data_IF_146975926826
#
_entry.id   IF_146975926826
#
_cell.length_a   1.000
_cell.length_b   1.000
_cell.length_c   1.000
_cell.angle_alpha   90.00
_cell.angle_beta   90.00
_cell.angle_gamma   90.00
#
_symmetry.space_group_name_H-M   'P 1'
#
loop_
_entity.id
_entity.type
_entity.pdbx_description
1 polymer ?
#
# COMPACT_ATOMS: atom_id res chain seq x y z
N UNK A 1 9.96 11.67 -35.60
CA UNK A 1 8.40 12.57 -35.57
C UNK A 1 8.20 11.48 -34.54
N UNK A 2 6.84 11.75 -34.32
CA UNK A 2 5.88 10.87 -33.58
C UNK A 2 5.26 9.82 -34.88
N UNK A 3 5.01 9.86 -35.81
CA UNK A 3 4.55 9.40 -36.99
C UNK A 3 6.03 8.26 -37.03
N UNK A 4 6.94 8.40 -36.94
CA UNK A 4 8.37 7.68 -37.27
C UNK A 4 8.08 6.42 -36.25
N UNK A 5 8.05 7.14 -34.87
CA UNK A 5 7.93 6.14 -33.55
C UNK A 5 6.72 4.83 -33.62
N UNK A 6 5.72 6.12 -33.90
CA UNK A 6 4.09 4.11 -34.31
C UNK A 6 4.48 3.36 -35.12
N UNK A 7 5.06 4.31 -36.25
CA UNK A 7 5.37 3.00 -37.70
C UNK A 7 6.38 2.21 -37.16
N UNK A 8 7.43 2.88 -36.50
CA UNK A 8 8.32 1.25 -35.89
C UNK A 8 7.93 0.63 -34.61
N UNK A 9 6.73 0.86 -33.99
CA UNK A 9 5.92 0.22 -33.07
C UNK A 9 5.01 -0.80 -33.27
N UNK A 10 4.18 -0.37 -34.64
CA UNK A 10 3.51 -0.85 -35.36
C UNK A 10 3.62 -1.91 -36.15
N UNK A 11 5.19 -1.88 -36.99
CA UNK A 11 5.99 -2.65 -37.84
C UNK A 11 6.22 -3.93 -36.43
N UNK A 12 6.79 -3.55 -35.27
CA UNK A 12 7.32 -4.55 -34.10
C UNK A 12 6.55 -5.36 -33.35
N UNK A 13 5.53 -5.18 -33.96
CA UNK A 13 4.27 -5.55 -33.50
C UNK A 13 3.25 -6.56 -34.19
N UNK A 14 2.86 -6.28 -35.79
CA UNK A 14 2.29 -6.42 -36.15
C UNK A 14 2.41 -7.96 -36.81
N UNK A 15 3.66 -8.66 -36.31
CA UNK A 15 4.14 -9.85 -36.93
C UNK A 15 3.98 -11.05 -35.36
N UNK A 16 3.31 -10.34 -34.51
CA UNK A 16 3.66 -11.28 -33.09
C UNK A 16 1.93 -11.54 -32.95
N UNK A 17 1.61 -12.60 -32.08
CA UNK A 17 0.36 -12.66 -31.72
C UNK A 17 0.48 -12.35 -29.93
N UNK A 18 -0.85 -12.36 -29.86
CA UNK A 18 -0.90 -11.54 -28.33
C UNK A 18 -0.48 -12.30 -27.39
N UNK A 19 -0.15 -13.24 -27.14
CA UNK A 19 0.68 -14.41 -26.05
C UNK A 19 1.89 -13.64 -26.32
N UNK A 20 2.61 -13.48 -26.99
CA UNK A 20 3.60 -12.77 -27.08
C UNK A 20 4.39 -10.85 -27.15
N UNK A 21 3.16 -10.96 -26.68
CA UNK A 21 2.86 -9.62 -26.29
C UNK A 21 2.60 -9.06 -24.90
N UNK A 22 3.25 -8.58 -24.03
CA UNK A 22 3.13 -8.16 -22.71
C UNK A 22 2.85 -6.34 -22.35
N UNK A 23 2.17 -6.19 -21.35
CA UNK A 23 1.50 -4.58 -21.32
C UNK A 23 2.22 -4.28 -20.02
N UNK A 24 2.75 -3.60 -19.50
CA UNK A 24 3.54 -3.26 -18.09
C UNK A 24 3.24 -1.22 -18.32
N UNK A 25 1.93 -0.64 -18.13
CA UNK A 25 1.96 0.23 -18.24
C UNK A 25 1.77 1.46 -16.97
N UNK A 26 2.52 1.01 -15.78
CA UNK A 26 2.48 1.23 -14.45
C UNK A 26 1.64 2.25 -13.74
N UNK A 27 1.66 2.44 -12.61
CA UNK A 27 0.60 3.10 -11.61
C UNK A 27 0.57 4.69 -11.43
N UNK A 28 1.40 5.57 -12.30
CA UNK A 28 1.51 6.13 -12.80
C UNK A 28 0.05 7.26 -14.03
N UNK A 29 -0.77 6.30 -14.48
CA UNK A 29 -1.51 6.46 -15.15
C UNK A 29 -2.64 7.06 -14.28
N UNK A 30 -3.85 8.07 -15.44
CA UNK A 30 -4.95 8.45 -14.95
C UNK A 30 -5.78 7.01 -15.62
N UNK A 31 -7.34 7.07 -14.73
CA UNK A 31 -7.93 6.07 -14.72
C UNK A 31 -8.04 5.66 -16.38
N UNK A 32 -8.39 6.94 -17.32
CA UNK A 32 -8.54 6.61 -18.68
C UNK A 32 -7.84 6.23 -19.28
N UNK A 33 -6.05 6.52 -19.23
CA UNK A 33 -5.40 6.03 -20.02
C UNK A 33 -5.15 4.59 -19.49
N UNK A 34 -5.18 4.34 -18.40
CA UNK A 34 -5.15 2.46 -17.52
C UNK A 34 -6.31 1.81 -18.82
N UNK A 35 -7.16 1.82 -18.46
CA UNK A 35 -8.64 2.12 -19.17
C UNK A 35 -8.34 1.90 -20.84
N UNK A 36 -7.88 2.71 -21.71
CA UNK A 36 -7.32 2.25 -22.73
C UNK A 36 -6.53 1.68 -23.19
N UNK A 37 -5.44 1.72 -22.10
CA UNK A 37 -4.42 0.16 -22.50
C UNK A 37 -4.65 -0.65 -22.36
N UNK A 38 -5.74 -1.31 -21.23
CA UNK A 38 -6.21 -2.78 -21.18
C UNK A 38 -7.56 -2.61 -22.23
N UNK A 39 -8.10 -1.77 -23.12
CA UNK A 39 -8.92 -1.57 -24.45
C UNK A 39 -8.25 -2.33 -25.78
N UNK A 40 -6.68 -1.20 -25.72
CA UNK A 40 -6.05 -1.45 -26.87
C UNK A 40 -5.20 -3.08 -26.30
N UNK A 41 -4.61 -3.51 -25.28
CA UNK A 41 -4.07 -4.71 -25.61
C UNK A 41 -5.15 -6.09 -25.97
N UNK A 42 -6.23 -6.37 -25.50
CA UNK A 42 -7.34 -7.10 -25.74
C UNK A 42 -7.82 -7.00 -26.71
N UNK A 43 -8.45 -5.62 -27.46
CA UNK A 43 -9.00 -5.52 -28.73
C UNK A 43 -8.24 -5.60 -29.78
N UNK A 44 -7.02 -4.90 -29.86
CA UNK A 44 -6.37 -4.75 -30.85
C UNK A 44 -5.42 -5.38 -31.36
N UNK A 45 -4.38 -6.01 -29.94
CA UNK A 45 -2.90 -6.83 -30.08
C UNK A 45 -3.76 -8.47 -29.90
N UNK A 46 -4.90 -8.56 -29.08
CA UNK A 46 -5.00 -9.78 -28.56
C UNK A 46 -4.53 -10.86 -27.34
N UNK A 47 -3.78 -9.69 -26.64
CA UNK A 47 -3.32 -10.00 -25.42
C UNK A 47 -3.82 -9.40 -23.90
N UNK A 48 -4.32 -10.77 -23.15
CA UNK A 48 -4.57 -10.86 -22.09
C UNK A 48 -3.40 -10.79 -20.60
N UNK A 49 -1.62 -10.67 -21.45
CA UNK A 49 -0.76 -10.22 -20.56
C UNK A 49 -0.48 -8.52 -20.02
N UNK A 50 -1.78 -8.43 -18.96
CA UNK A 50 -1.61 -6.86 -18.72
C UNK A 50 -1.13 -6.73 -17.07
N UNK A 51 -0.51 -6.20 -16.90
CA UNK A 51 0.09 -6.02 -15.44
C UNK A 51 0.16 -4.17 -15.14
N UNK A 52 0.10 -3.85 -13.72
CA UNK A 52 0.59 -2.63 -13.51
C UNK A 52 1.76 -2.56 -12.42
N UNK A 53 1.81 -3.46 -12.39
CA UNK A 53 3.25 -3.31 -11.09
C UNK A 53 4.87 -4.17 -11.68
N UNK A 54 5.61 -3.58 -11.20
CA UNK A 54 7.15 -4.15 -11.44
C UNK A 54 7.38 -4.92 -10.75
N UNK A 55 6.63 -5.75 -10.25
CA UNK A 55 7.01 -6.55 -8.73
C UNK A 55 6.33 -8.18 -8.66
N UNK A 56 6.90 -9.39 -8.29
CA UNK A 56 5.94 -10.24 -8.23
C UNK A 56 5.02 -9.89 -7.09
N UNK A 57 3.74 -10.75 -7.27
CA UNK A 57 2.73 -10.80 -6.28
C UNK A 57 2.46 -12.28 -5.67
N UNK A 58 2.41 -12.12 -4.31
CA UNK A 58 1.77 -13.34 -3.30
C UNK A 58 0.78 -13.80 -3.54
N UNK A 59 0.50 -14.96 -3.19
CA UNK A 59 -0.90 -15.46 -2.63
C UNK A 59 -1.73 -14.79 -1.64
N UNK A 60 -0.62 -13.94 -0.79
CA UNK A 60 -1.50 -13.72 0.90
C UNK A 60 -1.90 -11.88 0.04
N UNK A 61 -0.95 -11.15 -0.77
CA UNK A 61 -1.20 -10.30 -1.30
C UNK A 61 -2.73 -10.34 -1.62
N UNK A 62 -2.76 -11.27 -2.55
CA UNK A 62 -3.98 -11.47 -3.82
C UNK A 62 -5.41 -11.63 -2.49
N UNK A 63 -4.96 -12.69 -2.19
CA UNK A 63 -6.26 -12.77 -0.52
C UNK A 63 -6.45 -11.81 -0.05
N UNK A 64 -5.34 -10.82 0.43
CA UNK A 64 -5.98 -9.96 1.28
C UNK A 64 -6.58 -8.81 0.59
N UNK A 65 -5.87 -8.24 -0.66
CA UNK A 65 -6.59 -7.37 -1.46
C UNK A 65 -7.83 -7.92 -2.01
N UNK A 66 -8.54 -8.87 -2.56
CA UNK A 66 -9.50 -9.29 -2.64
C UNK A 66 -10.85 -9.01 -1.21
N UNK A 67 -10.78 -9.28 -0.20
CA UNK A 67 -10.82 -9.59 1.44
C UNK A 67 -11.09 -7.92 2.34
N UNK A 68 -9.93 -7.64 1.80
CA UNK A 68 -10.23 -6.39 2.53
C UNK A 68 -10.14 -5.05 1.65
N UNK A 69 -9.99 -4.95 0.43
CA UNK A 69 -9.56 -3.67 -0.01
C UNK A 69 -10.89 -4.01 -1.65
N UNK A 70 -11.32 -4.83 -2.20
CA UNK A 70 -11.93 -4.78 -3.40
C UNK A 70 -13.24 -4.63 -2.66
N UNK A 71 -13.94 -3.89 -3.40
CA UNK A 71 -15.39 -3.30 -2.72
C UNK A 71 -15.24 -2.44 -1.84
N UNK A 72 -14.76 -2.83 -0.51
CA UNK A 72 -14.12 -1.92 0.49
C UNK A 72 -15.20 -0.09 0.37
N UNK A 73 -14.60 -0.13 -1.05
CA UNK A 73 -14.46 2.13 -0.93
C UNK A 73 -13.18 2.28 -0.40
N UNK A 74 -13.63 3.79 -0.40
CA UNK A 74 -12.65 4.48 0.50
C UNK A 74 -11.72 3.51 1.74
N UNK A 75 -12.67 3.21 2.51
CA UNK A 75 -12.36 2.68 3.72
C UNK A 75 -12.26 3.63 4.73
N UNK A 76 -11.13 4.31 4.64
CA UNK A 76 -10.51 5.51 6.02
C UNK A 76 -10.49 7.18 5.03
N UNK A 77 -11.52 7.80 5.85
CA UNK A 77 -11.47 9.46 4.87
C UNK A 77 -10.59 10.00 5.50
N UNK A 78 -10.10 10.60 5.02
CA UNK A 78 -8.69 12.05 5.54
C UNK A 78 -9.28 12.76 7.16
N UNK A 79 -11.13 12.59 6.94
CA UNK A 79 -10.95 13.37 8.62
C UNK A 79 -11.00 12.68 9.65
N UNK A 80 -11.71 10.95 8.89
CA UNK A 80 -11.33 9.89 10.05
C UNK A 80 -9.99 9.57 10.63
N UNK A 81 -8.80 9.77 9.45
CA UNK A 81 -7.74 9.42 9.76
C UNK A 81 -7.14 10.85 10.71
N UNK A 82 -7.40 12.03 10.91
CA UNK A 82 -7.25 13.21 11.34
C UNK A 82 -8.24 12.87 12.93
N UNK A 83 -8.87 12.16 13.40
CA UNK A 83 -9.56 11.93 14.46
C UNK A 83 -9.12 10.50 14.90
N UNK A 84 -8.08 10.09 14.39
CA UNK A 84 -8.33 8.31 14.76
C UNK A 84 -7.41 8.30 15.85
N UNK A 85 -6.76 8.98 16.49
CA UNK A 85 -6.13 9.09 17.77
C UNK A 85 -4.59 8.20 17.91
N UNK A 86 -5.09 6.98 16.95
CA UNK A 86 -3.23 6.37 17.00
C UNK A 86 -3.68 5.66 15.40
N UNK A 87 -2.86 6.09 14.77
CA UNK A 87 -2.04 5.21 13.38
C UNK A 87 -0.42 4.22 13.38
N UNK A 88 -0.84 3.37 12.93
CA UNK A 88 0.12 2.60 12.35
C UNK A 88 0.53 2.51 11.29
N UNK A 89 2.10 2.65 10.54
CA UNK A 89 2.38 2.46 9.57
C UNK A 89 3.02 0.87 9.31
N UNK A 90 2.77 0.27 8.65
CA UNK A 90 3.01 -1.08 8.39
C UNK A 90 3.57 -1.15 6.05
N UNK A 91 5.10 -0.96 6.31
CA UNK A 91 5.40 -1.04 5.24
C UNK A 91 5.09 0.06 3.89
N UNK A 92 4.89 1.21 4.79
CA UNK A 92 4.87 2.64 4.17
C UNK A 92 5.47 4.02 4.37
N UNK A 93 5.76 4.76 3.86
CA UNK A 93 6.46 6.24 3.90
C UNK A 93 5.50 7.04 3.56
N UNK A 94 4.63 7.53 4.27
CA UNK A 94 3.90 8.45 3.54
C UNK A 94 4.11 9.30 3.08
N UNK A 95 5.18 10.24 3.23
CA UNK A 95 5.93 11.55 2.50
C UNK A 95 6.34 11.43 1.34
N UNK A 96 7.17 9.79 0.99
CA UNK A 96 6.85 9.78 -0.49
C UNK A 96 6.59 9.34 -1.08
N UNK A 97 5.60 8.46 -0.72
CA UNK A 97 4.52 7.84 -1.60
C UNK A 97 3.21 8.29 -1.27
N UNK A 98 2.70 8.97 -0.73
CA UNK A 98 0.91 9.67 -0.16
C UNK A 98 1.36 10.88 -0.10
N UNK A 99 1.65 11.98 -0.32
CA UNK A 99 1.96 13.15 0.15
C UNK A 99 0.80 14.12 1.08
N UNK A 100 -0.24 13.90 0.35
CA UNK A 100 -1.55 14.68 0.80
C UNK A 100 -2.10 13.88 2.18
N UNK A 101 -1.84 12.43 2.28
CA UNK A 101 -2.25 11.66 2.82
C UNK A 101 -0.91 12.37 4.73
N UNK A 102 0.24 12.36 4.10
CA UNK A 102 1.61 12.96 5.07
C UNK A 102 1.01 13.94 5.35
N UNK A 103 0.57 14.83 4.69
CA UNK A 103 0.37 16.57 5.92
C UNK A 103 -1.02 16.38 6.29
N UNK A 104 -2.06 15.32 6.05
CA UNK A 104 -3.34 15.38 7.10
C UNK A 104 -3.00 15.03 8.30
N UNK A 105 -1.76 14.30 8.36
CA UNK A 105 -1.46 13.45 9.65
C UNK A 105 -0.60 14.35 10.17
N UNK A 106 0.30 14.91 9.58
CA UNK A 106 1.23 16.10 10.34
C UNK A 106 0.34 17.26 10.83
N UNK A 107 -0.55 17.57 10.25
CA UNK A 107 -1.59 18.42 10.85
C UNK A 107 -2.17 18.21 11.96
N UNK A 108 -2.82 16.69 11.98
CA UNK A 108 -3.09 16.49 12.77
C UNK A 108 -2.13 16.31 14.55
N UNK A 109 -1.10 15.51 14.00
CA UNK A 109 -0.24 15.28 15.05
C UNK A 109 0.59 16.50 15.68
N UNK A 110 0.78 17.76 15.02
CA UNK A 110 1.42 18.89 15.17
C UNK A 110 -0.31 19.65 16.47
N UNK A 111 -1.23 19.12 16.20
CA UNK A 111 -2.44 19.33 17.08
C UNK A 111 -2.79 18.51 18.41
N UNK A 112 -1.62 17.62 18.31
CA UNK A 112 -2.05 16.84 19.51
C UNK A 112 -2.84 15.39 19.43
N UNK A 113 -3.37 15.44 18.13
CA UNK A 113 -4.63 14.64 18.16
C UNK A 113 -4.43 13.47 17.04
N UNK A 114 -3.50 13.05 16.83
CA UNK A 114 -2.93 12.19 16.33
C UNK A 114 -1.90 11.06 16.45
N UNK A 115 -1.41 10.07 17.08
CA UNK A 115 -0.14 9.92 17.38
C UNK A 115 0.14 8.83 16.29
N UNK A 116 1.24 8.41 15.69
CA UNK A 116 1.75 7.57 14.88
C UNK A 116 3.03 6.97 14.73
N UNK A 117 2.66 5.68 14.92
CA UNK A 117 3.88 4.76 14.97
C UNK A 117 4.31 3.66 13.58
N UNK A 118 5.58 3.68 13.67
CA UNK A 118 5.70 2.48 12.04
C UNK A 118 7.12 1.30 13.02
N UNK A 119 6.08 0.17 11.91
CA UNK A 119 7.08 -0.47 11.65
C UNK A 119 8.34 -0.67 10.62
N UNK A 120 9.73 -0.18 11.31
CA UNK A 120 10.85 -0.19 10.36
C UNK A 120 11.98 0.03 10.73
N UNK A 121 12.81 -0.66 10.11
CA UNK A 121 14.29 -0.58 10.38
C UNK A 121 14.87 0.46 11.13
N UNK A 122 14.38 1.93 10.29
CA UNK A 122 14.91 3.22 11.03
C UNK A 122 14.08 4.21 11.18
N UNK A 123 14.05 5.36 11.84
CA UNK A 123 13.44 6.30 11.41
C UNK A 123 13.63 6.90 10.14
N UNK A 124 12.46 6.67 9.03
CA UNK A 124 12.67 7.74 7.99
C UNK A 124 12.41 9.24 8.57
N UNK A 125 12.98 10.41 7.46
CA UNK A 125 12.14 11.84 7.61
C UNK A 125 11.20 12.02 7.79
N UNK A 126 9.82 11.13 7.24
CA UNK A 126 8.84 11.54 7.36
C UNK A 126 8.17 10.90 8.80
N UNK A 127 8.89 9.89 9.54
CA UNK A 127 8.04 9.56 10.52
C UNK A 127 8.95 10.58 11.48
N UNK A 128 10.39 11.31 11.58
CA UNK A 128 10.62 12.39 12.22
C UNK A 128 9.66 13.63 12.32
N UNK A 129 9.10 14.04 10.98
CA UNK A 129 8.56 15.24 11.01
C UNK A 129 7.06 15.08 11.38
N UNK A 130 6.54 13.84 11.47
CA UNK A 130 5.42 13.10 12.34
C UNK A 130 5.67 13.13 13.86
N UNK A 131 6.44 13.31 14.39
CA UNK A 131 6.88 12.83 15.77
C UNK A 131 6.52 11.30 16.04
N UNK A 132 6.51 10.81 15.31
CA UNK A 132 6.25 9.44 14.85
C UNK A 132 7.16 8.27 16.00
N UNK A 133 6.56 7.58 16.61
CA UNK A 133 7.35 6.10 16.97
C UNK A 133 8.02 5.06 16.23
N UNK A 134 9.12 4.93 16.48
CA UNK A 134 9.93 3.68 15.65
C UNK A 134 9.75 2.70 16.48
N UNK A 135 8.50 1.84 15.82
CA UNK A 135 8.85 0.03 16.59
C UNK A 135 10.02 -0.82 15.29
N UNK A 136 11.42 -0.67 16.09
CA UNK A 136 12.20 -1.33 15.15
C UNK A 136 12.19 -2.57 15.08
N UNK A 137 12.46 -3.12 13.35
CA UNK A 137 12.11 -4.49 13.20
C UNK A 137 13.42 -4.47 12.17
N UNK A 138 14.17 -5.89 12.05
CA UNK A 138 15.26 -6.18 11.12
C UNK A 138 14.30 -6.17 9.92
N UNK A 139 14.54 -5.81 8.66
CA UNK A 139 13.90 -6.35 7.33
C UNK A 139 13.63 -7.88 7.15
N UNK A 140 12.33 -7.97 7.31
CA UNK A 140 11.61 -9.71 6.92
C UNK A 140 11.22 -9.91 8.35
N UNK A 141 11.41 -9.16 9.37
CA UNK A 141 11.03 -9.77 10.63
C UNK A 141 9.76 -8.94 11.66
N UNK A 142 9.43 -8.10 10.17
CA UNK A 142 8.36 -7.14 10.56
C UNK A 142 7.03 -8.18 11.01
N UNK A 143 6.58 -8.91 10.39
CA UNK A 143 5.55 -10.26 11.00
C UNK A 143 5.77 -10.38 12.94
N UNK A 144 7.00 -10.64 12.98
CA UNK A 144 7.23 -11.21 14.67
C UNK A 144 6.89 -9.67 15.28
N UNK A 145 7.31 -8.38 14.99
CA UNK A 145 6.76 -7.14 16.06
C UNK A 145 5.26 -7.31 15.84
N UNK A 146 4.57 -7.46 14.68
CA UNK A 146 3.24 -7.51 15.09
C UNK A 146 2.47 -8.12 15.49
N UNK A 147 3.05 -9.52 15.55
CA UNK A 147 2.44 -10.36 15.99
C UNK A 147 2.67 -9.79 18.11
N UNK A 148 4.11 -9.29 18.51
CA UNK A 148 3.88 -8.76 19.79
C UNK A 148 3.27 -7.50 19.59
N UNK A 149 2.99 -7.15 19.69
CA UNK A 149 1.92 -5.93 19.55
C UNK A 149 0.48 -6.36 19.65
N UNK A 150 -0.19 -7.42 18.75
CA UNK A 150 -1.11 -8.13 19.18
C UNK A 150 -1.45 -9.29 20.14
N UNK A 151 -0.11 -9.53 20.62
CA UNK A 151 -0.12 -10.33 22.05
C UNK A 151 0.05 -9.89 23.66
N UNK A 152 -0.02 -8.59 23.44
CA UNK A 152 0.29 -7.62 24.61
C UNK A 152 2.10 -7.89 25.48
N UNK A 153 3.08 -8.18 24.21
CA UNK A 153 4.28 -8.19 24.83
C UNK A 153 4.42 -6.90 25.06
N UNK A 154 5.86 -6.37 24.82
CA UNK A 154 6.77 -5.64 24.50
C UNK A 154 5.99 -3.71 24.34
N UNK A 155 4.94 -4.33 23.52
CA UNK A 155 4.02 -3.56 23.12
C UNK A 155 2.95 -3.16 23.40
N UNK A 156 2.32 -3.43 24.60
CA UNK A 156 0.97 -3.79 25.13
C UNK A 156 0.02 -2.77 25.45
N UNK A 157 1.50 -1.16 25.49
CA UNK A 157 0.83 -0.20 25.60
C UNK A 157 0.82 0.60 24.13
N UNK A 158 1.10 0.54 23.19
CA UNK A 158 1.02 0.41 22.08
C UNK A 158 -0.58 -0.09 21.12
N UNK A 159 -0.71 -1.34 21.78
CA UNK A 159 -1.78 -2.55 21.40
C UNK A 159 -3.10 -1.58 22.12
N UNK A 160 -3.22 -1.27 23.32
CA UNK A 160 -4.14 -0.62 23.81
C UNK A 160 -4.58 1.14 23.13
N UNK A 161 -2.99 1.48 22.82
CA UNK A 161 -4.16 2.93 22.35
C UNK A 161 -4.08 2.89 20.60
N UNK A 162 -3.90 1.62 20.46
CA UNK A 162 -4.64 1.39 18.75
C UNK A 162 -5.78 0.50 18.45
N UNK A 163 -6.55 0.42 19.92
CA UNK A 163 -7.81 0.43 19.91
C UNK A 163 -9.48 1.28 19.48
N UNK A 164 -9.22 1.08 18.03
CA UNK A 164 -10.20 1.82 17.17
C UNK A 164 -9.62 2.80 16.27
N UNK A 165 -8.06 2.64 16.46
CA UNK A 165 -6.77 3.16 15.35
C UNK A 165 -7.42 2.70 14.16
N UNK A 166 -6.08 3.00 13.07
CA UNK A 166 -6.18 3.02 11.87
C UNK A 166 -4.84 2.09 11.80
N UNK A 167 -5.01 1.06 10.89
CA UNK A 167 -3.17 0.59 10.22
C UNK A 167 -3.12 1.15 8.30
N UNK A 168 -2.41 1.71 8.28
CA UNK A 168 -2.39 1.80 6.98
C UNK A 168 -0.91 0.80 6.62
N UNK A 169 -1.15 0.54 5.38
CA UNK A 169 -0.86 -0.76 4.77
C UNK A 169 -0.47 -0.30 3.41
N UNK A 170 1.11 -0.28 3.45
CA UNK A 170 2.03 0.00 1.98
C UNK A 170 2.13 -1.24 1.43
N UNK A 171 2.27 -0.92 0.12
CA UNK A 171 2.54 -2.26 -0.91
C UNK A 171 3.84 -3.04 -0.34
N UNK A 172 4.74 -2.35 0.28
CA UNK A 172 6.20 -3.07 0.72
C UNK A 172 6.21 -4.31 1.64
N UNK A 173 4.70 -3.75 2.92
CA UNK A 173 3.93 -4.87 3.65
C UNK A 173 3.96 -6.40 2.61
N UNK A 174 3.77 -6.39 1.77
CA UNK A 174 3.09 -8.04 0.91
C UNK A 174 4.62 -8.35 0.67
N UNK A 175 6.27 -7.84 0.64
CA UNK A 175 7.34 -8.43 0.72
C UNK A 175 7.75 -8.97 1.97
N UNK A 176 7.35 -9.21 2.82
CA UNK A 176 7.35 -9.68 4.26
C UNK A 176 6.26 -10.72 4.30
N UNK A 177 6.49 -12.05 4.14
CA UNK A 177 5.47 -13.24 3.83
C UNK A 177 4.56 -13.46 5.33
N UNK A 178 3.66 -13.56 5.37
CA UNK A 178 2.60 -13.38 6.62
C UNK A 178 2.25 -12.29 7.00
N UNK A 179 3.02 -11.13 6.91
CA UNK A 179 2.87 -9.94 7.29
C UNK A 179 1.24 -9.38 7.11
N UNK A 180 0.84 -9.17 5.77
CA UNK A 180 -0.81 -8.86 5.56
C UNK A 180 -1.62 -9.69 6.81
N UNK A 181 -1.26 -10.79 6.65
CA UNK A 181 -2.37 -12.00 7.91
C UNK A 181 -1.67 -11.36 9.28
N UNK A 182 -0.90 -11.22 9.53
CA UNK A 182 -0.66 -10.81 11.09
C UNK A 182 -1.49 -9.15 10.78
N UNK A 183 -1.08 -8.52 10.18
CA UNK A 183 -2.13 -7.27 10.08
C UNK A 183 -3.83 -7.61 10.22
N UNK A 184 -4.20 -8.32 9.88
CA UNK A 184 -5.68 -8.39 9.73
C UNK A 184 -6.16 -9.05 11.28
N UNK A 185 -4.96 -10.18 11.72
CA UNK A 185 -5.10 -10.30 13.21
C UNK A 185 -5.37 -8.94 14.18
N UNK A 186 -4.13 -8.39 14.09
CA UNK A 186 -3.96 -7.52 14.75
C UNK A 186 -5.11 -5.99 14.77
N UNK A 187 -5.12 -6.04 13.48
CA UNK A 187 -6.55 -5.18 13.26
C UNK A 187 -8.03 -5.75 14.04
N UNK A 188 -8.06 -6.98 14.16
CA UNK A 188 -9.09 -7.55 14.91
C UNK A 188 -9.14 -7.54 15.99
N UNK A 189 -8.36 -7.67 16.73
CA UNK A 189 -8.10 -7.92 17.96
C UNK A 189 -7.65 -6.17 18.65
N UNK A 190 -7.35 -5.82 18.25
CA UNK A 190 -7.58 -3.66 18.36
C UNK A 190 -8.79 -3.23 17.47
N UNK A 191 -9.29 -4.16 17.29
CA UNK A 191 -10.80 -3.14 16.30
C UNK A 191 -10.37 -1.70 15.69
N UNK A 192 -9.40 -2.42 14.73
CA UNK A 192 -8.47 -1.33 14.23
C UNK A 192 -9.34 -0.98 12.59
N UNK A 193 -9.64 0.10 11.86
CA UNK A 193 -9.49 -0.08 10.59
C UNK A 193 -8.45 -0.50 9.58
N UNK A 194 -8.62 -1.08 8.43
CA UNK A 194 -7.21 -1.13 7.91
C UNK A 194 -7.11 -0.57 6.53
N UNK A 195 -6.28 0.33 5.81
CA UNK A 195 -6.37 0.93 4.85
C UNK A 195 -5.16 0.68 4.29
N UNK A 196 -5.17 0.26 2.75
CA UNK A 196 -4.47 0.32 1.99
C UNK A 196 -4.07 1.38 1.07
N UNK A 197 -2.59 1.53 0.99
CA UNK A 197 -2.30 2.86 0.41
C UNK A 197 -1.19 2.34 -1.14
#
# INVERSE_FOLDING_TARGET
SWSDALDRVHRALSGLSGDQVGFLPGGRLSFEDAWAWSKFARTIVGSDSIDMRSRSHSEEERSFLASHVAGSGLGVTYSQLESAGQVLLVGLEPEDECGALFLRMRKATRKGKLRVASLAPMTSRGLAKLSGELLRCAPGTEVEVAAEIREGGEFADLASRLDGGVILVGERASRTPGLLSEVVRLAERTHCRIQWV
#
